data_IF_318001406201
#
_entry.id   IF_318001406201
#
_cell.length_a   1.000
_cell.length_b   1.000
_cell.length_c   1.000
_cell.angle_alpha   90.00
_cell.angle_beta   90.00
_cell.angle_gamma   90.00
#
_symmetry.space_group_name_H-M   'P 1'
#
loop_
_entity.id
_entity.type
_entity.pdbx_description
1 polymer ?
#
# COMPACT_ATOMS: atom_id res chain seq x y z
N UNK A 1 2.88 7.57 54.78
CA UNK A 1 2.98 8.74 55.61
C UNK A 1 2.67 9.61 54.31
N UNK A 2 1.83 9.62 54.32
CA UNK A 2 0.84 11.82 53.92
C UNK A 2 0.62 11.84 52.27
N UNK A 3 -0.77 11.45 51.90
CA UNK A 3 -1.53 12.16 51.37
C UNK A 3 -1.12 13.43 51.17
N UNK A 4 -1.21 13.78 49.61
CA UNK A 4 -1.78 15.75 49.07
C UNK A 4 -2.16 15.14 47.81
N UNK A 5 -3.81 15.53 48.42
CA UNK A 5 -4.78 16.33 46.85
C UNK A 5 -4.50 17.80 47.07
N UNK A 6 -4.34 18.10 45.61
CA UNK A 6 -4.85 19.01 44.88
C UNK A 6 -5.48 19.17 43.65
N UNK A 7 -7.19 19.47 44.41
CA UNK A 7 -8.49 19.89 43.22
C UNK A 7 -8.03 21.20 42.97
N UNK A 8 -8.08 21.61 41.35
CA UNK A 8 -8.31 22.62 40.63
C UNK A 8 -10.14 22.59 40.33
N UNK A 9 -10.75 23.17 40.48
CA UNK A 9 -11.89 23.27 40.13
C UNK A 9 -11.58 24.61 39.45
N UNK A 10 -12.08 24.89 37.63
CA UNK A 10 -12.61 26.24 37.21
C UNK A 10 -13.72 25.85 36.18
N UNK A 11 -14.91 26.51 36.45
CA UNK A 11 -15.91 26.20 35.94
C UNK A 11 -16.16 27.26 34.90
N UNK A 12 -16.78 27.76 34.09
CA UNK A 12 -17.46 28.91 33.21
C UNK A 12 -17.14 29.88 32.23
N UNK A 13 -17.29 29.24 30.74
CA UNK A 13 -18.40 30.42 30.35
C UNK A 13 -18.95 29.93 29.00
N UNK A 14 -20.24 29.70 29.13
CA UNK A 14 -20.78 29.58 27.49
C UNK A 14 -21.00 31.29 26.72
N UNK A 15 -20.44 31.08 25.80
CA UNK A 15 -20.66 32.27 24.86
C UNK A 15 -21.94 31.60 23.24
N UNK A 16 -23.32 31.50 23.62
CA UNK A 16 -23.81 31.81 22.30
C UNK A 16 -23.45 32.38 21.36
N UNK A 17 -23.86 32.48 20.14
CA UNK A 17 -23.77 33.57 19.28
C UNK A 17 -24.52 33.19 17.84
N UNK A 18 -25.78 33.41 18.22
CA UNK A 18 -26.97 33.17 17.20
C UNK A 18 -26.19 34.56 15.90
N UNK A 19 -26.21 33.75 14.95
CA UNK A 19 -26.14 35.15 13.53
C UNK A 19 -27.84 34.77 12.87
N UNK A 20 -28.35 36.00 13.09
CA UNK A 20 -29.74 36.55 11.87
C UNK A 20 -29.86 36.00 10.76
N UNK A 21 -31.29 35.44 10.18
CA UNK A 21 -31.08 35.54 9.15
C UNK A 21 -31.90 36.79 8.27
N UNK A 22 -31.34 37.31 7.27
CA UNK A 22 -31.92 38.64 6.65
C UNK A 22 -33.25 37.87 5.17
N UNK A 23 -34.23 38.01 5.67
CA UNK A 23 -35.82 38.56 3.94
C UNK A 23 -35.21 39.57 3.49
N UNK A 24 -34.62 39.33 1.75
CA UNK A 24 -34.83 40.18 1.17
C UNK A 24 -35.79 39.35 -0.35
N UNK A 25 -36.69 39.86 -0.69
CA UNK A 25 -38.03 40.44 -1.05
C UNK A 25 -38.08 39.89 -2.34
N UNK A 26 -38.99 39.98 -3.02
CA UNK A 26 -39.95 39.24 -4.40
C UNK A 26 -39.19 40.03 -5.68
N UNK A 27 -39.46 39.13 -6.67
CA UNK A 27 -39.51 40.10 -7.78
C UNK A 27 -40.04 38.94 -9.13
N UNK A 28 -41.50 38.70 -9.58
CA UNK A 28 -41.33 37.92 -10.45
C UNK A 28 -41.37 37.66 -11.79
N UNK A 29 -41.41 36.55 -12.81
CA UNK A 29 -41.64 36.59 -14.11
C UNK A 29 -41.07 35.37 -14.68
N UNK A 30 -41.97 33.90 -15.00
CA UNK A 30 -42.10 33.06 -15.97
C UNK A 30 -41.17 32.61 -17.12
N UNK A 31 -41.51 31.67 -16.64
CA UNK A 31 -40.95 30.98 -18.13
C UNK A 31 -39.79 29.93 -18.57
N UNK A 32 -40.32 28.29 -18.67
CA UNK A 32 -39.94 27.71 -19.30
C UNK A 32 -38.82 26.88 -18.74
N UNK A 33 -39.40 25.60 -18.15
CA UNK A 33 -39.14 23.84 -17.59
C UNK A 33 -37.71 23.50 -18.60
N UNK A 34 -37.04 22.94 -17.50
CA UNK A 34 -35.85 22.07 -17.90
C UNK A 34 -35.74 21.31 -16.60
N UNK A 35 -36.20 20.07 -16.24
CA UNK A 35 -36.08 19.14 -15.64
C UNK A 35 -34.40 18.75 -15.58
N UNK A 36 -33.82 19.35 -14.61
CA UNK A 36 -32.34 19.43 -14.18
C UNK A 36 -32.30 18.13 -13.30
N UNK A 37 -32.40 16.37 -14.09
CA UNK A 37 -32.08 15.85 -13.05
C UNK A 37 -30.94 16.04 -12.43
N UNK A 38 -31.02 15.95 -11.34
CA UNK A 38 -29.78 15.84 -10.15
C UNK A 38 -29.18 14.75 -10.07
N UNK A 39 -27.94 15.18 -10.93
CA UNK A 39 -26.79 13.92 -10.91
C UNK A 39 -26.50 13.91 -9.91
N UNK A 40 -26.80 13.00 -8.93
CA UNK A 40 -26.26 12.59 -7.70
C UNK A 40 -24.61 11.98 -7.83
N UNK A 41 -23.68 12.79 -8.27
CA UNK A 41 -22.13 12.46 -7.97
C UNK A 41 -21.76 11.15 -6.89
N UNK A 42 -22.47 9.92 -7.07
CA UNK A 42 -21.90 8.54 -6.91
C UNK A 42 -20.19 8.57 -7.42
N UNK A 43 -19.20 9.09 -6.24
CA UNK A 43 -18.15 9.03 -6.10
C UNK A 43 -17.97 7.41 -6.72
N UNK A 44 -17.62 7.55 -7.95
CA UNK A 44 -17.50 6.40 -8.61
C UNK A 44 -16.23 5.51 -8.09
N UNK A 45 -16.17 4.68 -6.93
CA UNK A 45 -15.34 3.67 -6.67
C UNK A 45 -15.04 3.38 -7.71
N UNK A 46 -13.97 3.36 -7.77
CA UNK A 46 -13.41 2.58 -9.19
C UNK A 46 -13.06 1.02 -8.46
N UNK A 47 -14.00 -0.06 -9.56
CA UNK A 47 -14.06 -1.06 -9.12
C UNK A 47 -13.06 -1.49 -9.60
N UNK A 48 -12.16 -2.61 -8.67
CA UNK A 48 -10.73 -2.98 -8.81
C UNK A 48 -11.28 -4.84 -9.86
N UNK A 49 -10.81 -4.60 -10.76
CA UNK A 49 -11.22 -5.55 -11.84
C UNK A 49 -10.07 -6.73 -11.34
N UNK A 50 -10.67 -7.93 -10.90
CA UNK A 50 -10.45 -9.23 -10.28
C UNK A 50 -9.06 -9.46 -11.50
N UNK A 51 -8.06 -9.93 -10.88
CA UNK A 51 -6.93 -10.64 -11.89
C UNK A 51 -5.80 -8.92 -12.58
N UNK A 52 -6.16 -7.86 -12.08
CA UNK A 52 -6.04 -6.78 -12.57
C UNK A 52 -4.43 -6.80 -11.53
N UNK A 53 -3.07 -5.76 -12.13
CA UNK A 53 -2.33 -5.23 -10.77
C UNK A 53 -3.04 -4.38 -9.66
N UNK A 54 -4.27 -3.86 -10.14
CA UNK A 54 -4.54 -2.98 -8.99
C UNK A 54 -4.91 -4.00 -8.13
N UNK A 55 -5.72 -5.07 -8.43
CA UNK A 55 -6.30 -6.02 -7.73
C UNK A 55 -5.15 -6.82 -6.50
N UNK A 56 -4.38 -7.28 -7.19
CA UNK A 56 -2.62 -7.83 -6.92
C UNK A 56 -2.32 -6.58 -5.72
N UNK A 57 -1.54 -5.33 -5.84
CA UNK A 57 -1.60 -4.95 -4.99
C UNK A 57 -2.72 -4.47 -3.80
N UNK A 58 -3.96 -4.00 -4.09
CA UNK A 58 -4.79 -3.78 -2.92
C UNK A 58 -5.14 -4.79 -2.10
N UNK A 59 -5.71 -5.92 -2.76
CA UNK A 59 -6.37 -7.16 -2.07
C UNK A 59 -5.19 -8.22 -1.57
N UNK A 60 -4.01 -8.27 -2.36
CA UNK A 60 -2.91 -9.61 -2.07
C UNK A 60 -1.83 -8.96 -1.34
N UNK A 61 -1.49 -8.02 -1.51
CA UNK A 61 -0.21 -7.41 -1.15
C UNK A 61 0.89 -7.55 -1.69
N UNK A 62 1.39 -6.68 -2.78
CA UNK A 62 2.79 -6.80 -4.04
C UNK A 62 4.30 -6.84 -2.89
N UNK A 63 4.62 -6.93 -1.50
CA UNK A 63 5.53 -6.70 -1.48
C UNK A 63 5.89 -7.27 -0.12
N UNK A 64 6.76 -7.70 0.42
CA UNK A 64 7.25 -8.34 1.32
C UNK A 64 8.71 -7.76 2.29
N UNK A 65 8.94 -7.56 3.82
CA UNK A 65 9.71 -7.36 4.35
C UNK A 65 10.80 -8.15 4.89
N UNK A 66 12.15 -7.51 5.38
CA UNK A 66 13.27 -8.43 5.54
C UNK A 66 14.06 -7.56 6.81
N UNK A 67 14.82 -8.57 7.59
CA UNK A 67 15.28 -7.93 8.75
C UNK A 67 16.54 -7.05 8.10
N UNK A 68 17.19 -6.70 9.09
CA UNK A 68 18.52 -6.04 8.79
C UNK A 68 19.54 -7.23 8.15
N UNK A 69 20.58 -7.14 7.39
CA UNK A 69 21.08 -8.35 6.62
C UNK A 69 20.72 -9.63 6.52
N UNK A 70 19.39 -9.67 6.69
CA UNK A 70 18.81 -11.01 5.97
C UNK A 70 17.99 -11.38 4.82
N UNK A 71 17.71 -12.45 4.32
CA UNK A 71 16.91 -12.73 3.21
C UNK A 71 16.16 -14.24 2.97
N UNK A 72 16.30 -14.68 4.74
CA UNK A 72 15.75 -15.49 5.36
C UNK A 72 14.05 -14.92 5.01
N UNK A 73 12.98 -15.56 4.51
CA UNK A 73 11.38 -14.83 4.58
C UNK A 73 10.76 -15.20 6.21
N UNK A 74 10.74 -13.87 6.96
CA UNK A 74 10.11 -13.54 8.15
C UNK A 74 8.78 -14.31 8.46
N UNK A 75 8.41 -14.98 9.40
CA UNK A 75 7.30 -15.64 9.59
C UNK A 75 6.11 -14.67 9.39
N UNK A 76 6.06 -13.56 9.81
CA UNK A 76 4.85 -12.69 9.69
C UNK A 76 4.67 -11.96 8.34
N UNK A 77 5.39 -12.58 7.10
CA UNK A 77 5.86 -11.99 5.70
C UNK A 77 5.07 -13.41 4.99
N UNK A 78 4.84 -14.15 5.26
CA UNK A 78 4.41 -15.85 4.86
C UNK A 78 3.04 -15.63 4.29
N UNK A 79 2.48 -15.18 5.26
CA UNK A 79 0.77 -15.39 4.81
C UNK A 79 0.60 -14.05 3.62
N UNK A 80 1.67 -13.17 3.33
CA UNK A 80 1.47 -13.08 1.88
C UNK A 80 1.89 -13.09 1.04
N UNK A 81 3.17 -13.80 1.04
CA UNK A 81 3.27 -14.96 -0.16
C UNK A 81 2.35 -15.91 0.04
N UNK A 82 2.01 -16.51 0.66
CA UNK A 82 1.24 -17.47 0.27
C UNK A 82 -0.08 -17.52 -0.38
N UNK A 83 -0.46 -15.36 0.28
CA UNK A 83 -1.75 -14.93 -0.72
C UNK A 83 -1.25 -14.98 -2.50
N UNK A 84 -0.37 -14.32 -2.22
CA UNK A 84 0.41 -14.12 -3.78
C UNK A 84 0.72 -15.75 -4.33
N UNK A 85 0.52 -16.50 -4.22
CA UNK A 85 0.58 -17.78 -4.55
C UNK A 85 -0.84 -18.29 -5.12
N UNK A 86 -1.16 -17.98 -4.18
CA UNK A 86 -2.89 -18.66 -4.24
C UNK A 86 -3.61 -17.83 -5.47
N UNK A 87 -3.46 -16.20 -5.80
CA UNK A 87 -3.31 -15.25 -6.92
C UNK A 87 -2.76 -15.80 -7.83
N UNK A 88 -1.53 -16.01 -7.89
CA UNK A 88 -1.15 -16.23 -9.30
C UNK A 88 -1.53 -17.95 -9.90
N UNK A 89 -1.91 -19.09 -9.00
CA UNK A 89 -2.68 -19.78 -9.42
C UNK A 89 -3.80 -19.67 -10.02
N UNK A 90 -4.79 -18.58 -9.56
CA UNK A 90 -6.01 -17.97 -10.24
C UNK A 90 -6.00 -17.77 -11.36
N UNK A 91 -4.58 -17.11 -11.79
CA UNK A 91 -4.36 -16.09 -12.87
C UNK A 91 -3.00 -16.88 -13.53
N UNK A 92 -2.91 -17.80 -13.94
CA UNK A 92 -1.82 -18.64 -14.30
C UNK A 92 -1.05 -18.19 -15.72
N UNK A 93 -1.76 -17.30 -16.50
CA UNK A 93 -1.02 -16.53 -17.56
C UNK A 93 -0.47 -14.97 -17.27
N UNK A 94 -0.32 -14.83 -15.88
CA UNK A 94 0.28 -13.76 -15.28
C UNK A 94 1.75 -13.78 -14.82
N UNK A 95 2.86 -12.91 -15.63
CA UNK A 95 4.04 -13.25 -15.11
C UNK A 95 4.50 -12.30 -14.23
N UNK A 96 5.64 -12.97 -13.34
CA UNK A 96 5.76 -11.00 -12.62
C UNK A 96 7.43 -11.43 -12.75
N UNK A 97 8.15 -10.18 -11.97
CA UNK A 97 9.15 -10.13 -11.44
C UNK A 97 9.29 -9.84 -10.34
N UNK A 98 10.40 -10.37 -9.36
CA UNK A 98 10.76 -9.97 -7.79
C UNK A 98 11.65 -8.83 -8.17
N UNK A 99 11.20 -7.96 -7.17
CA UNK A 99 12.62 -7.00 -7.43
C UNK A 99 12.98 -7.17 -6.08
N UNK A 100 14.23 -7.28 -5.44
CA UNK A 100 14.86 -7.17 -3.97
C UNK A 100 15.91 -6.04 -3.84
N UNK A 101 15.28 -5.21 -2.73
CA UNK A 101 15.74 -3.98 -2.24
C UNK A 101 16.77 -4.07 -1.17
N UNK A 102 17.36 -3.35 -0.59
CA UNK A 102 18.12 -2.85 0.49
C UNK A 102 17.86 -1.58 1.09
N UNK A 103 18.18 -1.47 2.30
CA UNK A 103 18.45 0.16 3.13
C UNK A 103 19.99 0.71 2.45
N UNK A 104 19.91 1.79 3.06
CA UNK A 104 21.35 2.27 2.53
C UNK A 104 22.58 1.73 2.73
N UNK A 105 22.78 1.13 4.06
CA UNK A 105 24.28 0.40 5.00
C UNK A 105 24.85 -0.44 4.15
N UNK A 106 26.23 -0.34 3.86
CA UNK A 106 27.05 -1.40 3.22
C UNK A 106 27.32 -0.20 1.92
N UNK A 107 27.99 -1.74 1.06
CA UNK A 107 28.95 -0.66 -0.50
C UNK A 107 27.38 -1.32 -1.25
N UNK A 108 27.61 -0.36 -2.22
CA UNK A 108 26.89 -1.11 -3.60
C UNK A 108 26.79 -2.53 -4.03
N UNK A 109 28.20 -3.36 -4.32
CA UNK A 109 27.92 -4.87 -4.54
C UNK A 109 27.49 -5.38 -3.53
N UNK A 110 27.76 -5.30 -2.32
CA UNK A 110 27.05 -5.60 -1.34
C UNK A 110 25.55 -5.83 -1.03
N UNK A 111 24.82 -5.11 -1.55
CA UNK A 111 23.41 -4.19 -1.68
C UNK A 111 22.82 -5.09 -2.59
N UNK A 112 23.60 -4.78 -3.95
CA UNK A 112 23.02 -5.99 -4.72
C UNK A 112 23.11 -7.47 -5.00
N UNK A 113 23.99 -7.81 -4.36
CA UNK A 113 23.85 -9.76 -4.04
C UNK A 113 23.36 -9.97 -2.90
N UNK A 114 22.64 -9.14 -2.00
CA UNK A 114 21.48 -8.92 -1.13
C UNK A 114 20.34 -9.28 -1.15
N UNK A 115 20.08 -7.90 -1.97
CA UNK A 115 18.76 -8.25 -2.83
C UNK A 115 18.33 -9.11 -3.44
N UNK A 116 19.08 -9.27 -4.44
CA UNK A 116 19.07 -10.64 -5.46
C UNK A 116 18.82 -11.92 -4.48
N UNK A 117 19.44 -12.24 -3.19
CA UNK A 117 19.06 -13.28 -2.13
C UNK A 117 17.60 -13.34 -1.84
N UNK A 118 17.35 -11.77 -1.48
CA UNK A 118 16.10 -11.34 -0.91
C UNK A 118 14.94 -11.97 -1.84
N UNK A 119 15.22 -11.48 -3.41
CA UNK A 119 14.21 -11.70 -4.41
C UNK A 119 13.65 -13.11 -4.59
N UNK A 120 15.38 -13.85 -4.75
CA UNK A 120 15.25 -15.44 -4.94
C UNK A 120 14.79 -15.89 -3.64
N UNK A 121 14.78 -15.87 -2.46
CA UNK A 121 14.21 -16.46 -1.53
C UNK A 121 12.61 -16.26 -1.84
N UNK A 122 12.02 -15.00 -1.67
CA UNK A 122 10.76 -14.99 -2.76
C UNK A 122 10.20 -15.82 -3.54
N UNK A 123 11.23 -15.88 -4.71
CA UNK A 123 10.88 -16.82 -5.49
C UNK A 123 10.58 -18.37 -4.90
N UNK A 124 11.59 -18.76 -4.58
CA UNK A 124 11.53 -20.31 -4.10
C UNK A 124 10.48 -20.60 -3.37
N UNK A 125 10.26 -19.54 -2.36
CA UNK A 125 9.01 -20.10 -1.76
C UNK A 125 7.64 -19.82 -2.70
N UNK A 126 7.11 -19.02 -3.90
CA UNK A 126 6.31 -19.24 -4.90
C UNK A 126 6.44 -19.98 -5.46
N UNK A 127 7.81 -21.07 -5.51
CA UNK A 127 7.77 -21.91 -6.42
C UNK A 127 7.72 -23.21 -5.50
N UNK A 128 7.95 -23.27 -4.50
CA UNK A 128 7.71 -24.44 -4.14
C UNK A 128 6.13 -24.07 -2.92
N UNK A 129 4.95 -23.43 -3.40
CA UNK A 129 4.01 -23.71 -3.46
C UNK A 129 3.48 -23.20 -4.44
N UNK A 130 3.62 -24.16 -6.20
CA UNK A 130 3.73 -24.45 -7.14
C UNK A 130 3.42 -23.62 -7.99
N UNK A 131 4.14 -22.26 -8.50
CA UNK A 131 4.04 -21.63 -9.12
C UNK A 131 5.40 -21.92 -9.95
N UNK A 132 5.41 -21.79 -11.35
CA UNK A 132 6.01 -21.83 -12.08
C UNK A 132 6.95 -21.45 -12.47
N UNK A 133 8.90 -21.84 -12.01
CA UNK A 133 9.56 -20.86 -12.08
C UNK A 133 10.31 -20.12 -13.20
N UNK A 134 9.47 -20.68 -14.51
CA UNK A 134 9.73 -19.54 -15.67
C UNK A 134 8.93 -18.60 -15.72
N UNK A 135 7.78 -18.03 -14.94
CA UNK A 135 7.00 -17.13 -14.69
C UNK A 135 7.24 -16.39 -13.16
N UNK A 136 8.69 -16.38 -12.92
CA UNK A 136 8.97 -15.50 -12.34
C UNK A 136 10.44 -15.22 -12.22
N UNK A 137 10.71 -14.09 -12.79
CA UNK A 137 12.31 -13.32 -12.89
C UNK A 137 12.92 -12.52 -11.10
N UNK A 138 13.53 -12.60 -11.20
CA UNK A 138 14.28 -12.21 -10.60
C UNK A 138 15.35 -10.78 -10.86
N UNK A 139 15.37 -9.56 -10.37
CA UNK A 139 15.99 -8.46 -10.31
C UNK A 139 16.35 -8.00 -8.78
N UNK A 140 17.40 -7.82 -9.01
CA UNK A 140 18.16 -6.92 -7.40
C UNK A 140 18.66 -5.56 -8.10
N UNK A 141 18.06 -4.36 -7.24
CA UNK A 141 18.11 -2.63 -7.60
C UNK A 141 19.13 -2.37 -6.36
N UNK A 142 19.79 -3.43 -5.02
CA UNK A 142 20.07 -3.35 -3.65
C UNK A 142 19.82 -1.93 -3.18
N UNK A 143 20.61 -0.79 -2.90
CA UNK A 143 20.42 0.40 -2.81
C UNK A 143 19.71 0.95 -3.79
N UNK A 144 19.43 1.29 -4.42
CA UNK A 144 19.55 2.19 -5.75
C UNK A 144 18.58 2.93 -5.88
N UNK A 145 17.21 2.19 -5.10
CA UNK A 145 16.07 2.75 -5.46
C UNK A 145 15.31 2.66 -3.94
N UNK A 146 15.32 3.32 -3.01
CA UNK A 146 14.81 3.80 -1.59
C UNK A 146 13.70 4.19 -2.12
N UNK A 147 12.53 3.77 -1.22
CA UNK A 147 11.30 4.64 -1.13
C UNK A 147 10.58 5.01 0.33
N UNK A 148 11.73 4.75 1.03
CA UNK A 148 11.72 6.08 2.08
C UNK A 148 13.33 6.58 2.15
N UNK A 149 13.57 8.01 2.13
CA UNK A 149 14.69 8.93 2.50
C UNK A 149 15.52 9.10 3.56
N UNK A 150 14.87 8.37 4.79
CA UNK A 150 15.31 8.98 6.00
C UNK A 150 16.22 8.13 6.13
N UNK A 151 16.92 8.37 7.30
CA UNK A 151 18.40 7.82 7.97
C UNK A 151 18.44 7.14 8.84
N UNK A 152 17.02 6.71 9.39
CA UNK A 152 16.29 5.96 10.57
C UNK A 152 16.16 4.59 10.29
N UNK A 153 16.06 3.85 11.67
CA UNK A 153 15.17 2.45 10.92
C UNK A 153 13.80 2.12 10.59
N UNK A 154 12.92 3.29 11.03
CA UNK A 154 11.66 3.33 10.61
C UNK A 154 11.88 3.35 8.67
N UNK A 155 12.42 4.49 8.09
CA UNK A 155 13.01 4.14 6.64
C UNK A 155 14.07 2.95 5.90
N UNK A 156 14.80 2.67 6.84
CA UNK A 156 15.56 1.17 6.46
C UNK A 156 14.75 0.39 6.81
N UNK A 157 13.60 0.13 7.32
CA UNK A 157 12.78 -1.08 7.89
C UNK A 157 12.04 -1.25 6.35
N UNK A 158 11.40 -0.04 5.95
CA UNK A 158 11.11 0.36 4.10
C UNK A 158 11.36 -0.03 3.05
N UNK A 159 12.84 0.13 3.16
CA UNK A 159 13.84 -0.04 2.54
C UNK A 159 14.44 -1.76 2.17
N UNK A 160 14.19 -2.21 2.74
CA UNK A 160 14.77 -3.85 2.95
C UNK A 160 13.58 -4.78 2.87
N UNK A 161 12.72 -4.48 1.30
CA UNK A 161 11.77 -5.50 0.49
C UNK A 161 12.43 -5.71 -0.88
N UNK A 162 11.40 -7.07 -0.69
CA UNK A 162 11.65 -7.56 -1.82
C UNK A 162 9.87 -7.13 -2.77
N UNK A 163 9.62 -6.52 -4.24
CA UNK A 163 8.33 -6.31 -4.60
C UNK A 163 8.26 -7.13 -5.68
N UNK A 164 6.87 -7.76 -5.87
CA UNK A 164 6.39 -8.75 -6.72
C UNK A 164 5.26 -7.65 -7.66
N UNK A 165 6.19 -7.40 -8.62
CA UNK A 165 6.09 -6.63 -10.36
C UNK A 165 5.06 -7.55 -11.08
N UNK A 166 3.80 -7.36 -11.33
CA UNK A 166 3.34 -8.09 -12.54
C UNK A 166 3.69 -7.42 -13.98
N UNK A 167 4.68 -8.68 -15.23
CA UNK A 167 4.98 -7.62 -16.45
C UNK A 167 4.16 -8.02 -17.22
N UNK A 168 3.44 -8.96 -17.31
CA UNK A 168 2.39 -9.59 -18.06
C UNK A 168 1.24 -10.24 -17.52
N UNK A 169 0.16 -10.47 -18.97
CA UNK A 169 -1.22 -11.30 -18.59
C UNK A 169 -2.32 -10.69 -16.96
N UNK A 170 -2.14 -9.59 -16.81
CA UNK A 170 -3.03 -8.97 -16.18
C UNK A 170 -4.20 -8.52 -17.04
N UNK A 171 -5.00 -8.63 -16.16
CA UNK A 171 -6.51 -8.33 -16.76
C UNK A 171 -6.44 -6.26 -16.69
N UNK A 172 -6.42 -6.07 -18.08
CA UNK A 172 -6.51 -4.96 -18.51
C UNK A 172 -5.32 -4.10 -18.95
N UNK A 173 -3.92 -5.02 -19.30
CA UNK A 173 -2.67 -4.84 -19.03
C UNK A 173 -2.99 -4.53 -20.97
#
# INVERSE_FOLDING_TARGET
MKLKSLSFVFASLLLLAACAQTPSDQGGAAGGGAQSAGGGGAAAGTQITPGSDRDFIVNVGDRIFYDYDKSNIRNDQRATLQKQAEWLKRYPQVQITLEGHCDERGTREYNLALGERRANSAKDFLVANGIAANRVRVISYGKERPVALGHDEASWAQNRRAVSVITSGAAGS
#
